data_IF_921031567207
#
_entry.id   IF_921031567207
#
_cell.length_a   1.000
_cell.length_b   1.000
_cell.length_c   1.000
_cell.angle_alpha   90.00
_cell.angle_beta   90.00
_cell.angle_gamma   90.00
#
_symmetry.space_group_name_H-M   'P 1'
#
loop_
_entity.id
_entity.type
_entity.pdbx_description
1 polymer ?
#
# COMPACT_ATOMS: atom_id res chain seq x y z
N UNK A 1 36.56 22.64 9.48
CA UNK A 1 36.18 22.44 7.74
C UNK A 1 35.08 21.08 7.92
N UNK A 2 33.66 21.13 7.85
CA UNK A 2 32.94 20.78 8.13
C UNK A 2 32.37 20.25 6.63
N UNK A 3 32.23 18.57 6.40
CA UNK A 3 32.11 18.04 5.02
C UNK A 3 30.60 18.44 4.17
N UNK A 4 30.22 18.61 2.94
CA UNK A 4 29.53 19.38 2.19
C UNK A 4 28.34 17.97 2.52
N UNK A 5 26.87 18.39 2.66
CA UNK A 5 26.08 17.49 2.65
C UNK A 5 26.16 17.47 1.43
N UNK A 6 25.17 16.05 0.47
CA UNK A 6 25.59 15.82 -0.70
C UNK A 6 24.00 16.58 -1.46
N UNK A 7 23.89 17.13 -2.11
CA UNK A 7 22.52 17.51 -2.77
C UNK A 7 21.63 16.54 -3.24
N UNK A 8 20.71 16.71 -3.12
CA UNK A 8 18.85 16.20 -3.66
C UNK A 8 18.35 15.08 -2.88
N UNK A 9 17.65 15.32 -1.41
CA UNK A 9 16.75 14.68 -1.43
C UNK A 9 15.51 16.05 -0.48
N UNK A 10 15.41 17.10 -1.60
CA UNK A 10 14.75 18.00 -1.10
C UNK A 10 13.20 17.97 -1.47
N UNK A 11 12.77 17.15 -0.64
CA UNK A 11 10.91 17.18 -0.41
C UNK A 11 10.50 16.06 0.64
N UNK A 12 10.91 15.00 0.47
CA UNK A 12 10.45 14.26 1.27
C UNK A 12 10.27 14.15 2.70
N UNK A 13 9.05 13.78 3.00
CA UNK A 13 8.56 13.98 4.50
C UNK A 13 8.11 12.64 5.17
N UNK A 14 8.47 12.36 6.11
CA UNK A 14 7.29 11.35 7.37
C UNK A 14 7.08 11.90 8.28
N UNK A 15 5.76 11.55 8.01
CA UNK A 15 4.11 11.49 8.86
C UNK A 15 3.87 9.95 9.22
N UNK A 16 3.04 9.98 10.30
CA UNK A 16 2.79 8.63 10.95
C UNK A 16 1.17 8.32 10.76
N UNK A 17 0.77 9.52 10.44
CA UNK A 17 -1.33 8.84 10.02
C UNK A 17 -1.51 8.44 8.58
N UNK A 18 -2.34 7.97 8.57
CA UNK A 18 -3.21 7.91 7.44
C UNK A 18 -3.47 8.89 6.99
N UNK A 19 -3.66 8.90 5.62
CA UNK A 19 -4.07 10.09 4.62
C UNK A 19 -5.69 10.28 4.99
N UNK A 20 -6.01 11.89 4.99
CA UNK A 20 -7.45 11.69 5.18
C UNK A 20 -8.32 11.64 3.72
N UNK A 21 -9.47 10.43 4.34
CA UNK A 21 -10.10 9.95 3.11
C UNK A 21 -11.24 10.58 2.83
N UNK A 22 -11.89 11.27 1.84
CA UNK A 22 -13.09 12.28 2.22
C UNK A 22 -13.81 11.13 1.18
N UNK A 23 -15.38 11.28 1.51
CA UNK A 23 -16.64 10.72 0.54
C UNK A 23 -16.37 10.58 -1.29
N UNK A 24 -15.61 12.03 -1.30
CA UNK A 24 -15.39 12.04 -2.97
C UNK A 24 -13.82 11.31 -3.04
N UNK A 25 -13.40 10.99 -2.24
CA UNK A 25 -11.91 10.22 -2.89
C UNK A 25 -12.25 9.23 -4.05
N UNK A 26 -11.35 9.16 -5.07
CA UNK A 26 -11.30 7.85 -5.64
C UNK A 26 -9.81 6.76 -5.02
N UNK A 27 -10.36 5.53 -5.17
CA UNK A 27 -9.50 4.77 -4.29
C UNK A 27 -9.44 3.33 -5.96
N UNK A 28 -7.50 3.64 -5.96
CA UNK A 28 -6.99 2.53 -6.92
C UNK A 28 -6.15 1.81 -5.94
N UNK A 29 -6.68 0.40 -6.08
CA UNK A 29 -5.70 -0.63 -4.66
C UNK A 29 -5.15 -1.88 -5.86
N UNK A 30 -3.85 -2.26 -5.70
CA UNK A 30 -3.45 -3.41 -6.38
C UNK A 30 -2.30 -4.30 -5.66
N UNK A 31 -2.59 -5.06 -5.46
CA UNK A 31 -1.28 -6.36 -5.01
C UNK A 31 -1.39 -7.25 -5.74
N UNK A 32 -0.54 -7.66 -5.98
CA UNK A 32 0.93 -8.80 -6.71
C UNK A 32 0.70 -10.19 -6.47
N UNK A 33 0.05 -10.68 -5.16
CA UNK A 33 0.58 -11.99 -4.36
C UNK A 33 -0.65 -13.05 -5.29
N UNK A 34 -0.20 -13.84 -6.16
CA UNK A 34 -0.46 -15.08 -6.29
C UNK A 34 -1.47 -16.19 -5.68
N UNK A 35 -2.50 -16.93 -6.12
CA UNK A 35 -2.73 -18.28 -5.28
C UNK A 35 -1.63 -18.83 -4.85
N UNK A 36 -0.47 -19.06 -5.70
CA UNK A 36 0.53 -19.84 -5.73
C UNK A 36 1.66 -19.30 -4.38
N UNK A 37 1.73 -18.04 -4.43
CA UNK A 37 2.79 -17.28 -3.73
C UNK A 37 2.26 -16.55 -2.40
N UNK A 38 0.79 -16.25 -2.07
CA UNK A 38 -0.05 -15.77 -1.53
C UNK A 38 0.35 -16.38 0.26
N UNK A 39 0.94 -17.58 0.56
CA UNK A 39 1.43 -18.30 1.51
C UNK A 39 1.72 -16.77 2.71
N UNK A 40 1.01 -16.85 3.20
CA UNK A 40 1.23 -16.03 4.79
C UNK A 40 2.62 -15.85 5.00
N UNK A 41 3.73 -16.70 4.87
CA UNK A 41 5.21 -17.29 5.34
C UNK A 41 5.72 -16.79 3.82
N UNK A 42 5.56 -15.93 2.84
CA UNK A 42 5.87 -15.75 1.65
C UNK A 42 5.22 -14.15 1.28
N UNK A 43 4.13 -13.93 0.51
CA UNK A 43 4.12 -12.73 -0.49
C UNK A 43 2.37 -12.64 0.53
N UNK A 44 1.87 -13.59 1.24
CA UNK A 44 0.92 -13.37 1.68
C UNK A 44 0.09 -11.82 2.63
N UNK A 45 1.49 -11.52 2.94
CA UNK A 45 1.59 -10.14 3.98
C UNK A 45 0.83 -9.21 3.14
N UNK A 46 1.38 -8.84 2.01
CA UNK A 46 0.69 -8.01 1.35
C UNK A 46 -0.96 -8.31 1.21
N UNK A 47 -1.31 -9.45 0.66
CA UNK A 47 -2.49 -9.87 0.62
C UNK A 47 -3.41 -9.25 2.20
N UNK A 48 -2.59 -9.52 3.15
CA UNK A 48 -3.42 -9.35 4.29
C UNK A 48 -3.45 -7.64 4.63
N UNK A 49 -2.25 -6.91 4.26
CA UNK A 49 -2.44 -5.39 4.37
C UNK A 49 -3.70 -4.83 3.21
N UNK A 50 -3.53 -5.60 1.90
CA UNK A 50 -4.50 -5.45 0.72
C UNK A 50 -6.05 -5.65 1.83
N UNK A 51 -6.43 -6.45 2.06
CA UNK A 51 -7.68 -6.94 2.59
C UNK A 51 -7.88 -6.10 3.67
N UNK A 52 -7.17 -5.94 4.87
CA UNK A 52 -7.28 -4.82 5.45
C UNK A 52 -7.74 -3.14 5.37
N UNK A 53 -7.44 -2.72 4.58
CA UNK A 53 -7.49 -1.70 4.12
C UNK A 53 -8.88 -1.80 3.03
N UNK A 54 -8.86 -2.21 2.77
CA UNK A 54 -10.29 -3.13 1.87
C UNK A 54 -11.75 -2.70 2.75
N UNK A 55 -11.69 -3.70 4.01
CA UNK A 55 -12.32 -3.91 4.89
C UNK A 55 -12.62 -2.89 5.22
N UNK A 56 -11.33 -2.30 5.46
CA UNK A 56 -11.80 -0.77 6.69
C UNK A 56 -12.22 0.50 5.68
N UNK A 57 -11.85 0.65 4.53
CA UNK A 57 -12.61 2.12 3.42
C UNK A 57 -13.75 1.40 2.82
N UNK A 58 -14.31 0.26 2.78
CA UNK A 58 -15.61 0.12 2.54
C UNK A 58 -16.90 0.62 3.12
N UNK A 59 -17.26 1.33 1.93
CA UNK A 59 -18.53 2.40 2.15
C UNK A 59 -18.49 3.58 3.17
N UNK A 60 -16.77 4.02 3.28
CA UNK A 60 -16.19 5.16 2.95
C UNK A 60 -16.42 5.79 2.14
N UNK A 61 -15.93 5.08 0.85
CA UNK A 61 -15.86 6.46 -0.25
C UNK A 61 -16.68 5.46 -1.17
N UNK A 62 -17.15 6.32 -2.61
CA UNK A 62 -18.30 5.74 -3.04
C UNK A 62 -17.52 4.95 -4.60
N UNK A 63 -16.41 5.13 -4.89
CA UNK A 63 -15.31 5.07 -6.03
C UNK A 63 -14.31 4.03 -5.63
N UNK A 64 -14.10 2.86 -5.84
CA UNK A 64 -12.96 2.01 -5.40
C UNK A 64 -12.79 1.00 -6.23
N UNK A 65 -11.68 1.02 -6.76
CA UNK A 65 -11.39 -0.48 -7.62
C UNK A 65 -9.98 -1.20 -7.34
N UNK A 66 -10.36 -1.93 -6.44
CA UNK A 66 -9.40 -3.38 -5.51
C UNK A 66 -8.74 -4.24 -6.92
N UNK A 67 -7.34 -4.61 -7.35
CA UNK A 67 -6.81 -5.34 -8.01
C UNK A 67 -6.21 -6.41 -7.53
N UNK A 68 -6.61 -7.43 -7.76
CA UNK A 68 -5.77 -8.87 -7.08
C UNK A 68 -5.69 -9.73 -8.30
N UNK A 69 -3.99 -10.22 -8.19
CA UNK A 69 -3.70 -11.51 -9.20
C UNK A 69 -4.16 -12.79 -8.49
N UNK A 70 -4.88 -12.66 -7.45
CA UNK A 70 -5.41 -13.90 -6.48
C UNK A 70 -6.85 -14.00 -6.43
N UNK A 71 -7.39 -14.94 -6.90
CA UNK A 71 -8.55 -15.29 -6.76
C UNK A 71 -9.01 -15.42 -4.92
N UNK A 72 -9.93 -14.68 -4.55
CA UNK A 72 -10.01 -14.94 -2.91
C UNK A 72 -10.72 -15.99 -2.05
N UNK A 73 -11.47 -16.74 -3.21
CA UNK A 73 -12.22 -17.87 -2.50
C UNK A 73 -11.19 -18.88 -2.73
N UNK A 74 -10.43 -19.03 -3.65
CA UNK A 74 -8.61 -19.75 -3.90
C UNK A 74 -7.83 -19.86 -3.32
N UNK A 75 -7.81 -18.66 -2.33
CA UNK A 75 -6.60 -18.37 -1.57
C UNK A 75 -7.05 -19.05 -0.02
N UNK A 76 -8.54 -18.78 0.12
CA UNK A 76 -9.06 -19.20 1.66
C UNK A 76 -9.07 -21.04 1.59
N UNK A 77 -9.15 -21.39 0.28
CA UNK A 77 -9.00 -23.03 0.11
C UNK A 77 -7.76 -23.28 -0.09
N UNK A 78 -6.97 -22.77 -0.42
CA UNK A 78 -5.84 -23.13 -0.14
C UNK A 78 -4.85 -22.88 0.97
N UNK A 79 -5.00 -21.63 1.55
CA UNK A 79 -3.85 -21.22 2.79
C UNK A 79 -4.85 -20.62 4.06
N UNK A 80 -6.14 -20.93 3.77
CA UNK A 80 -7.08 -20.85 5.07
C UNK A 80 -7.32 -19.64 4.75
N UNK A 81 -8.02 -18.70 6.43
CA UNK A 81 -8.03 -17.36 6.55
C UNK A 81 -7.37 -16.50 6.60
N UNK A 82 -7.07 -15.24 6.13
CA UNK A 82 -5.78 -14.47 6.60
C UNK A 82 -6.37 -13.06 7.35
N UNK A 83 -5.04 -12.80 8.36
CA UNK A 83 -4.88 -12.02 9.31
C UNK A 83 -3.86 -10.89 9.22
N UNK A 84 -4.61 -10.20 10.18
CA UNK A 84 -3.44 -8.68 9.86
C UNK A 84 -3.31 -8.29 11.57
N UNK A 85 -2.26 -7.94 11.82
CA UNK A 85 -1.38 -7.58 13.15
C UNK A 85 -0.37 -8.67 13.74
N UNK A 86 0.10 -8.52 14.73
CA UNK A 86 1.17 -9.50 15.61
C UNK A 86 0.84 -10.60 15.85
N UNK A 87 1.37 -11.42 16.14
CA UNK A 87 0.79 -12.77 17.07
C UNK A 87 0.51 -12.77 18.82
N UNK A 88 1.17 -11.56 19.20
CA UNK A 88 1.15 -10.99 20.74
C UNK A 88 -0.20 -10.53 20.38
N UNK A 89 -0.92 -9.78 19.74
CA UNK A 89 -2.04 -8.96 20.05
C UNK A 89 -3.34 -9.68 18.99
N UNK A 90 -3.61 -10.33 19.38
CA UNK A 90 -5.17 -11.33 19.13
C UNK A 90 -5.27 -10.91 17.47
N UNK A 91 -4.67 -11.45 16.33
CA UNK A 91 -4.50 -10.98 14.70
C UNK A 91 -6.08 -11.08 14.28
N UNK A 92 -6.15 -9.69 13.85
CA UNK A 92 -7.57 -9.80 13.45
C UNK A 92 -7.63 -10.37 11.50
N UNK A 93 -8.77 -11.18 11.53
CA UNK A 93 -9.26 -11.62 10.70
C UNK A 93 -9.52 -10.68 9.37
N UNK A 94 -8.89 -10.63 8.37
CA UNK A 94 -9.00 -9.62 7.36
C UNK A 94 -9.16 -9.95 5.55
N UNK A 95 -9.46 -11.43 6.01
CA UNK A 95 -9.85 -12.14 4.56
C UNK A 95 -10.39 -13.67 4.99
N UNK A 96 -11.88 -13.84 5.29
CA UNK A 96 -12.39 -15.59 5.81
C UNK A 96 -13.54 -15.30 4.74
N UNK A 97 -14.55 -16.96 4.79
CA UNK A 97 -15.57 -16.63 4.10
C UNK A 97 -16.70 -15.85 4.34
N UNK A 98 -16.42 -15.98 5.35
CA UNK A 98 -17.48 -14.18 5.70
C UNK A 98 -17.42 -13.46 5.56
N UNK A 99 -16.30 -12.50 5.51
CA UNK A 99 -15.74 -11.06 5.20
C UNK A 99 -16.16 -11.17 3.88
N UNK A 100 -15.38 -12.49 2.97
CA UNK A 100 -15.31 -12.24 1.32
C UNK A 100 -16.81 -11.82 1.02
N UNK A 101 -17.87 -12.56 1.77
CA UNK A 101 -19.34 -12.27 1.18
C UNK A 101 -19.96 -10.24 1.33
N UNK A 102 -19.63 -9.98 2.90
CA UNK A 102 -20.45 -8.86 2.65
C UNK A 102 -19.45 -8.00 3.34
N UNK A 103 -18.92 -7.67 3.67
CA UNK A 103 -18.08 -6.93 4.22
C UNK A 103 -16.11 -6.46 3.86
N UNK A 104 -15.99 -6.95 2.01
CA UNK A 104 -15.06 -5.91 1.29
C UNK A 104 -15.71 -5.67 0.25
N UNK A 105 -15.24 -4.44 -0.60
CA UNK A 105 -15.75 -4.01 -1.63
C UNK A 105 -15.09 -5.20 -2.63
N UNK A 106 -16.37 -5.85 -3.64
CA UNK A 106 -15.23 -6.39 -4.67
C UNK A 106 -13.65 -6.70 -4.94
N UNK A 107 -13.49 -7.17 -5.42
CA UNK A 107 -11.79 -6.98 -6.08
C UNK A 107 -12.04 -7.54 -7.63
N UNK A 108 -11.53 -7.29 -8.62
CA UNK A 108 -11.35 -7.65 -9.89
C UNK A 108 -10.09 -8.71 -10.25
N UNK A 109 -9.89 -9.21 -10.22
CA UNK A 109 -8.70 -10.73 -10.53
C UNK A 109 -8.62 -10.62 -11.77
N UNK A 110 -6.94 -10.33 -11.81
CA UNK A 110 -6.55 -9.42 -12.92
C UNK A 110 -5.20 -11.07 -13.20
N UNK A 111 -5.29 -10.82 -14.43
CA UNK A 111 -3.71 -12.20 -14.68
C UNK A 111 -2.40 -11.28 -14.25
N UNK A 112 -1.54 -11.85 -13.65
CA UNK A 112 -0.29 -11.31 -13.15
C UNK A 112 0.97 -10.40 -14.17
N UNK A 113 0.47 -10.97 -15.70
CA UNK A 113 1.19 -10.72 -16.82
C UNK A 113 0.74 -9.51 -17.21
N UNK A 114 -0.65 -9.10 -16.87
CA UNK A 114 -1.55 -7.79 -17.48
C UNK A 114 -1.57 -6.75 -16.12
N UNK A 115 -1.44 -7.02 -14.63
CA UNK A 115 -1.73 -6.00 -13.67
C UNK A 115 -1.26 -5.32 -14.11
N UNK A 116 -0.02 -4.74 -14.12
CA UNK A 116 0.68 -3.46 -14.12
C UNK A 116 -0.45 -2.65 -15.10
N UNK A 117 -0.22 -3.29 -16.38
CA UNK A 117 -1.31 -2.03 -17.38
C UNK A 117 -2.72 -1.73 -17.16
N UNK A 118 -3.14 -3.07 -16.15
CA UNK A 118 -4.33 -2.74 -15.81
C UNK A 118 -4.66 -1.60 -14.62
N UNK A 119 -3.74 -1.64 -13.34
CA UNK A 119 -3.50 -0.62 -12.60
C UNK A 119 -3.57 0.69 -13.26
N UNK A 120 -2.36 0.71 -14.04
CA UNK A 120 -2.19 2.22 -14.75
C UNK A 120 -3.39 2.50 -15.85
N UNK A 121 -4.24 1.72 -16.18
CA UNK A 121 -5.36 1.90 -16.54
C UNK A 121 -6.53 2.46 -16.18
N UNK A 122 -6.49 1.65 -14.83
CA UNK A 122 -7.54 2.33 -13.83
C UNK A 122 -7.40 3.43 -13.05
N UNK A 123 -5.74 4.13 -13.09
CA UNK A 123 -5.60 5.16 -12.65
C UNK A 123 -5.70 6.46 -13.57
N UNK A 124 -5.80 6.11 -14.93
CA UNK A 124 -5.74 6.96 -16.24
C UNK A 124 -7.24 7.44 -16.21
N UNK A 125 -8.07 6.24 -15.68
CA UNK A 125 -9.55 6.60 -15.54
C UNK A 125 -10.01 7.29 -14.52
N UNK A 126 -9.15 6.83 -13.08
CA UNK A 126 -9.51 7.45 -11.93
C UNK A 126 -8.93 9.47 -12.12
N UNK A 127 -7.83 9.88 -12.87
CA UNK A 127 -7.24 10.84 -13.07
C UNK A 127 -8.46 11.79 -13.78
N UNK A 128 -8.96 10.79 -15.42
CA UNK A 128 -9.71 11.55 -16.44
C UNK A 128 -11.04 12.00 -15.52
N UNK A 129 -11.28 11.13 -14.15
CA UNK A 129 -12.89 11.41 -13.59
C UNK A 129 -12.45 12.66 -12.42
N UNK A 130 -11.39 12.48 -12.02
CA UNK A 130 -10.90 13.13 -10.45
C UNK A 130 -11.53 14.88 -10.54
N UNK A 131 -11.88 15.66 -11.99
CA UNK A 131 -11.57 17.33 -11.87
C UNK A 131 -11.18 17.57 -10.90
N UNK A 132 -10.63 19.07 -10.39
CA UNK A 132 -9.90 19.30 -9.89
C UNK A 132 -10.40 19.23 -7.93
N UNK A 133 -11.13 18.66 -7.74
CA UNK A 133 -11.33 18.49 -6.62
C UNK A 133 -11.91 16.78 -6.05
N UNK A 134 -11.45 16.29 -6.48
CA UNK A 134 -11.69 14.66 -6.12
C UNK A 134 -10.52 14.06 -5.85
N UNK A 135 -9.68 14.14 -4.65
CA UNK A 135 -8.14 13.22 -4.47
C UNK A 135 -8.39 12.08 -4.90
N UNK A 136 -7.32 11.33 -5.50
CA UNK A 136 -7.31 10.11 -5.98
C UNK A 136 -6.23 9.49 -4.48
N UNK A 137 -7.00 8.46 -4.41
CA UNK A 137 -5.72 7.59 -3.10
C UNK A 137 -5.03 6.44 -4.36
N UNK A 138 -3.92 6.05 -4.02
CA UNK A 138 -3.57 5.06 -4.63
C UNK A 138 -2.95 4.15 -3.55
N UNK A 139 -3.24 2.92 -3.84
CA UNK A 139 -2.56 1.59 -2.91
C UNK A 139 -1.84 0.67 -3.41
N UNK A 140 -0.76 0.13 -2.96
CA UNK A 140 0.32 -0.58 -3.80
C UNK A 140 0.87 -1.37 -2.78
N UNK A 141 0.66 -2.90 -2.77
CA UNK A 141 0.89 -4.08 -2.32
C UNK A 141 1.68 -4.45 -2.90
N UNK A 142 3.25 -4.40 -3.08
CA UNK A 142 4.06 -5.33 -3.40
C UNK A 142 5.42 -5.43 -3.27
N UNK A 143 6.20 -6.21 -3.74
CA UNK A 143 7.58 -5.94 -3.59
C UNK A 143 8.50 -4.47 -4.25
N UNK A 144 9.26 -4.08 -3.92
CA UNK A 144 9.95 -2.50 -4.49
C UNK A 144 11.14 -3.45 -5.51
N UNK A 145 11.81 -3.10 -6.03
CA UNK A 145 13.17 -3.09 -6.75
C UNK A 145 14.55 -2.36 -6.18
N UNK A 146 15.71 -2.62 -6.26
CA UNK A 146 16.92 -1.49 -6.07
C UNK A 146 16.62 -0.85 -7.01
N UNK A 147 15.94 -0.22 -8.07
CA UNK A 147 15.96 0.40 -8.87
C UNK A 147 14.78 1.70 -8.91
N UNK A 148 13.90 1.17 -7.81
CA UNK A 148 12.71 1.99 -6.76
C UNK A 148 11.45 1.91 -8.03
N UNK A 149 11.43 0.59 -8.63
CA UNK A 149 10.57 0.36 -9.27
C UNK A 149 9.53 -0.57 -8.62
N UNK A 150 7.79 -0.56 -8.67
CA UNK A 150 7.09 -1.48 -8.19
C UNK A 150 6.56 -2.49 -8.58
N UNK A 151 7.05 -3.73 -8.14
CA UNK A 151 7.06 -4.98 -8.57
C UNK A 151 5.58 -5.81 -9.01
N UNK A 152 4.43 -5.05 -9.55
CA UNK A 152 3.10 -5.52 -9.52
C UNK A 152 2.73 -7.06 -10.63
N UNK A 153 3.75 -6.88 -11.66
CA UNK A 153 3.59 -8.41 -12.47
C UNK A 153 4.54 -9.57 -11.46
N UNK A 154 3.65 -10.59 -11.14
CA UNK A 154 3.94 -11.50 -10.24
C UNK A 154 4.41 -12.58 -11.12
N UNK A 155 4.10 -12.54 -12.67
CA UNK A 155 5.07 -13.63 -13.77
C UNK A 155 6.58 -13.30 -14.21
N UNK A 156 6.76 -11.66 -13.67
CA UNK A 156 7.83 -11.47 -13.92
C UNK A 156 8.69 -10.56 -12.92
N UNK A 157 10.05 -11.26 -11.97
CA UNK A 157 10.13 -10.50 -11.05
C UNK A 157 11.21 -9.41 -11.85
N UNK A 158 11.68 -9.36 -12.55
CA UNK A 158 11.89 -7.53 -13.21
C UNK A 158 11.57 -6.71 -14.02
N UNK A 159 9.91 -6.93 -14.37
CA UNK A 159 9.22 -6.39 -14.64
C UNK A 159 8.10 -5.55 -13.56
N UNK A 160 8.79 -3.83 -13.69
CA UNK A 160 7.94 -3.30 -12.69
C UNK A 160 7.64 -2.01 -13.29
N UNK A 161 6.67 -0.90 -12.46
CA UNK A 161 6.36 0.25 -12.98
C UNK A 161 7.48 1.17 -12.05
N UNK A 162 7.80 2.30 -13.11
CA UNK A 162 8.35 3.76 -12.18
C UNK A 162 7.48 4.89 -12.04
N UNK A 163 7.61 5.53 -11.19
CA UNK A 163 6.93 6.91 -10.54
C UNK A 163 6.74 7.57 -11.85
N UNK A 164 7.64 7.52 -12.41
CA UNK A 164 7.85 8.42 -13.77
C UNK A 164 6.67 7.89 -14.79
N UNK A 165 6.18 6.58 -14.80
CA UNK A 165 5.09 5.65 -15.48
C UNK A 165 3.81 6.08 -14.92
N UNK A 166 4.08 5.62 -13.52
CA UNK A 166 2.88 6.09 -12.72
C UNK A 166 2.20 7.87 -12.95
N UNK A 167 3.21 8.92 -13.09
CA UNK A 167 3.13 10.16 -12.81
C UNK A 167 2.82 10.39 -14.43
N UNK A 168 2.57 10.01 -15.40
CA UNK A 168 2.29 9.79 -17.12
C UNK A 168 0.80 9.54 -16.99
N UNK A 169 0.28 8.31 -16.06
CA UNK A 169 -0.79 7.99 -16.13
C UNK A 169 -1.65 8.49 -15.24
N UNK A 170 -1.26 9.64 -14.42
CA UNK A 170 -2.26 10.59 -13.27
C UNK A 170 -2.09 11.91 -14.34
N UNK A 171 -0.81 12.16 -15.33
CA UNK A 171 -1.40 13.99 -15.71
C UNK A 171 -1.19 14.64 -14.76
N UNK A 172 -2.11 15.35 -14.27
CA UNK A 172 -1.89 16.64 -13.64
C UNK A 172 -3.10 16.55 -12.74
N UNK A 173 -3.35 15.00 -12.49
CA UNK A 173 -4.38 14.80 -11.12
C UNK A 173 -3.51 14.67 -10.16
N UNK A 174 -3.80 15.15 -8.81
CA UNK A 174 -3.28 15.13 -7.45
C UNK A 174 -3.71 13.92 -7.19
N UNK A 175 -3.13 12.70 -6.40
CA UNK A 175 -2.86 11.59 -5.56
C UNK A 175 -2.40 11.54 -4.47
N UNK A 176 -2.58 10.54 -3.39
CA UNK A 176 -1.56 10.49 -2.29
C UNK A 176 -1.44 8.84 -3.19
N UNK A 177 -0.17 8.24 -3.01
CA UNK A 177 0.45 7.24 -3.25
C UNK A 177 0.28 6.27 -1.65
N UNK A 178 -0.38 5.17 -1.43
CA UNK A 178 0.10 4.14 -0.27
C UNK A 178 1.10 3.02 -1.45
N UNK A 179 2.27 2.54 -0.49
CA UNK A 179 3.09 1.42 -0.89
C UNK A 179 3.53 0.89 0.32
N UNK A 180 3.02 -0.66 0.14
CA UNK A 180 3.66 -1.80 1.30
C UNK A 180 4.64 -2.36 0.35
N UNK A 181 5.87 -2.25 0.32
CA UNK A 181 7.24 -2.83 0.08
C UNK A 181 8.53 -2.90 0.98
N UNK A 182 9.31 -4.18 0.55
CA UNK A 182 10.34 -4.33 1.27
C UNK A 182 11.20 -2.97 1.20
N UNK A 183 12.13 -2.50 1.81
CA UNK A 183 12.63 -1.22 2.23
C UNK A 183 12.58 -0.42 2.01
N UNK A 184 11.10 0.18 1.67
CA UNK A 184 10.39 1.88 2.32
C UNK A 184 10.49 2.10 3.57
N UNK A 185 11.56 2.78 4.24
CA UNK A 185 11.54 2.94 5.92
C UNK A 185 11.06 4.58 6.15
N UNK A 186 10.15 5.15 7.07
CA UNK A 186 9.47 6.51 6.40
C UNK A 186 8.54 6.61 5.64
N UNK A 187 7.70 7.20 5.65
CA UNK A 187 6.58 7.84 4.95
C UNK A 187 7.47 8.89 3.82
N UNK A 188 7.05 8.76 2.77
CA UNK A 188 8.08 9.77 1.54
C UNK A 188 7.02 10.64 1.05
N UNK A 189 6.33 11.91 1.12
CA UNK A 189 5.72 12.94 0.72
C UNK A 189 7.14 13.07 -0.42
N UNK A 190 6.75 13.27 -1.52
CA UNK A 190 7.40 13.53 -2.75
C UNK A 190 6.53 14.82 -3.32
N UNK A 191 6.98 16.00 -2.52
CA UNK A 191 6.61 17.37 -3.25
C UNK A 191 6.45 17.95 -4.74
N UNK A 192 7.56 17.20 -4.98
CA UNK A 192 7.64 17.37 -6.60
C UNK A 192 6.39 16.68 -7.68
N UNK A 193 6.33 15.92 -6.54
CA UNK A 193 4.77 15.59 -7.10
C UNK A 193 3.89 16.35 -6.23
N UNK A 194 2.08 16.34 -6.65
CA UNK A 194 1.79 16.80 -5.72
C UNK A 194 0.68 15.58 -5.07
N UNK A 195 1.58 14.93 -4.48
CA UNK A 195 1.59 13.31 -4.25
C UNK A 195 2.35 13.44 -2.95
N UNK A 196 1.82 12.72 -2.13
CA UNK A 196 2.34 12.26 -0.85
C UNK A 196 2.35 10.24 -0.94
N UNK A 197 3.33 9.92 -0.48
CA UNK A 197 3.71 8.68 -0.68
C UNK A 197 4.07 7.80 0.34
N UNK A 198 3.60 6.84 0.58
CA UNK A 198 3.85 5.37 1.95
C UNK A 198 4.48 4.94 1.81
N UNK A 199 5.18 4.20 2.74
CA UNK A 199 6.40 3.21 2.93
C UNK A 199 6.69 2.37 4.10
N UNK A 200 6.74 1.09 4.44
CA UNK A 200 6.66 0.11 5.45
C UNK A 200 8.13 -0.17 6.78
N UNK A 201 9.29 0.17 6.21
CA UNK A 201 10.85 -0.04 6.50
C UNK A 201 12.31 0.20 6.08
N UNK A 202 13.00 1.01 6.63
CA UNK A 202 13.94 1.77 5.59
C UNK A 202 14.71 1.19 4.89
N UNK A 203 15.58 2.32 3.98
CA UNK A 203 16.41 1.66 3.01
C UNK A 203 17.76 0.73 3.94
N UNK A 204 17.69 0.57 4.79
CA UNK A 204 18.89 -0.45 5.40
C UNK A 204 18.01 -1.60 5.98
N UNK A 205 16.73 -1.60 6.38
CA UNK A 205 15.64 -2.65 7.03
C UNK A 205 14.95 -3.47 6.40
N UNK A 206 14.97 -4.70 6.32
CA UNK A 206 13.79 -5.61 6.03
C UNK A 206 12.17 -4.88 6.37
N UNK A 207 11.20 -5.18 5.63
CA UNK A 207 10.15 -4.95 5.80
C UNK A 207 9.69 -5.76 6.66
N UNK A 208 9.34 -5.77 8.09
CA UNK A 208 8.85 -6.74 8.52
C UNK A 208 7.15 -6.23 8.45
N UNK A 209 5.96 -6.81 9.15
CA UNK A 209 4.76 -6.58 8.94
C UNK A 209 4.48 -5.25 10.32
N UNK A 210 5.42 -5.44 11.06
CA UNK A 210 5.80 -4.29 12.36
C UNK A 210 7.17 -4.04 12.65
N UNK A 211 7.70 -3.17 12.40
CA UNK A 211 8.94 -3.15 13.14
C UNK A 211 8.54 -3.30 14.95
N UNK A 212 9.23 -4.18 15.87
CA UNK A 212 9.26 -3.89 17.73
C UNK A 212 8.92 -2.23 18.16
N UNK A 213 7.98 -2.21 18.36
CA UNK A 213 7.67 -1.41 19.43
C UNK A 213 8.65 -0.38 20.00
N UNK A 214 8.85 0.36 20.00
CA UNK A 214 10.19 1.86 20.91
C UNK A 214 9.26 1.85 21.92
N UNK A 215 7.96 1.37 22.40
CA UNK A 215 7.17 1.54 23.74
C UNK A 215 7.95 0.61 24.84
N UNK A 216 8.71 0.01 24.45
CA UNK A 216 9.78 -1.21 25.49
C UNK A 216 10.80 -0.26 25.70
N UNK A 217 11.27 1.15 25.33
CA UNK A 217 12.31 1.97 25.24
C UNK A 217 12.22 2.73 26.50
N UNK A 218 10.76 3.12 27.19
CA UNK A 218 10.17 4.45 27.55
C UNK A 218 9.27 4.07 28.73
N UNK A 219 10.32 2.48 29.28
CA UNK A 219 9.70 2.77 30.75
C UNK A 219 11.13 3.33 31.65
N UNK A 220 10.87 4.04 32.48
CA UNK A 220 11.70 4.86 33.06
C UNK A 220 12.43 6.44 32.53
N UNK A 221 11.32 7.41 32.67
CA UNK A 221 11.59 8.21 33.28
C UNK A 221 10.82 9.62 33.11
N UNK A 222 9.99 9.83 34.11
CA UNK A 222 9.61 11.17 35.17
C UNK A 222 8.98 12.24 34.18
N UNK A 223 7.59 12.89 34.16
CA UNK A 223 7.74 14.09 33.70
C UNK A 223 5.99 14.58 33.37
N UNK A 224 5.46 15.15 34.54
CA UNK A 224 4.09 15.86 34.48
C UNK A 224 4.09 16.96 33.76
N UNK A 225 3.20 17.11 32.82
CA UNK A 225 2.29 18.36 32.90
C UNK A 225 1.27 18.80 32.94
N UNK A 226 0.51 19.89 33.86
CA UNK A 226 -0.18 20.22 34.13
C UNK A 226 -1.65 20.96 33.31
N UNK A 227 -2.78 20.96 33.76
CA UNK A 227 -3.40 22.53 33.44
C UNK A 227 -3.50 22.73 35.34
#
# INVERSE_FOLDING_TARGET
>A
MSAPYPDDERGTFVTHTFPCVFDNTIIVAATHPTVSTGSQFEDGWFLSDFYAFNYLLKGSVTDQVWLTAAEPSKLLKKHGPYYHGTASECPKVVLSPEILKSEITPVTVVPPAKMIDRFLDEVSKAAARAKDEHPILLMVFCHGSDDHRLLLDNSNSGKGFSLVRLKSALGNARATLLVTTCYSGGWVVAPDFNSTALAAATSNDVSLSFPVSASHAVDKKTGTISV
#
